data_IF_026249437942
#
_entry.id   IF_026249437942
#
_cell.length_a   1.000
_cell.length_b   1.000
_cell.length_c   1.000
_cell.angle_alpha   90.00
_cell.angle_beta   90.00
_cell.angle_gamma   90.00
#
_symmetry.space_group_name_H-M   'P 1'
#
loop_
_entity.id
_entity.type
_entity.pdbx_description
1 polymer ?
#
# COMPACT_ATOMS: atom_id res chain seq x y z
N UNK A 1 15.38 0.84 -23.10
CA UNK A 1 15.16 1.90 -23.15
C UNK A 1 13.68 2.43 -22.71
N UNK A 2 13.45 2.75 -21.90
CA UNK A 2 12.53 3.69 -21.14
C UNK A 2 11.73 4.31 -21.93
N UNK A 3 10.01 4.51 -22.42
CA UNK A 3 9.64 5.88 -22.65
C UNK A 3 9.84 6.75 -22.09
N UNK A 4 9.77 7.79 -23.09
CA UNK A 4 9.94 9.06 -22.12
C UNK A 4 8.95 9.84 -21.44
N UNK A 5 7.43 9.19 -21.64
CA UNK A 5 6.50 9.39 -20.63
C UNK A 5 6.66 8.47 -19.45
N UNK A 6 7.48 7.71 -19.19
CA UNK A 6 7.70 6.90 -17.59
C UNK A 6 8.81 7.37 -17.08
N UNK A 7 9.56 8.42 -17.87
CA UNK A 7 10.73 9.18 -17.22
C UNK A 7 10.17 10.71 -16.60
N UNK A 8 8.89 10.93 -17.47
CA UNK A 8 8.40 11.91 -16.38
C UNK A 8 7.47 11.69 -15.29
N UNK A 9 6.86 10.51 -15.60
CA UNK A 9 6.27 10.09 -14.43
C UNK A 9 6.96 9.32 -12.96
N UNK A 10 8.70 9.33 -13.45
CA UNK A 10 9.26 8.94 -12.55
C UNK A 10 9.60 10.48 -11.90
N UNK A 11 9.94 11.21 -12.28
CA UNK A 11 10.37 12.38 -11.81
C UNK A 11 9.58 13.51 -11.38
N UNK A 12 8.16 13.12 -11.12
CA UNK A 12 7.08 13.89 -10.64
C UNK A 12 7.00 12.86 -9.41
N UNK A 13 7.03 11.56 -9.43
CA UNK A 13 7.27 11.20 -7.91
C UNK A 13 7.90 10.86 -7.20
N UNK A 14 9.06 11.09 -7.53
CA UNK A 14 10.24 11.26 -6.93
C UNK A 14 10.15 12.66 -6.31
N UNK A 15 10.39 13.36 -6.89
CA UNK A 15 9.87 15.01 -5.93
C UNK A 15 8.71 15.28 -5.25
N UNK A 16 7.52 14.80 -5.54
CA UNK A 16 6.19 14.84 -4.60
C UNK A 16 5.88 13.91 -3.58
N UNK A 17 6.88 12.46 -3.96
CA UNK A 17 6.44 11.27 -2.98
C UNK A 17 5.60 10.69 -3.59
N UNK A 18 4.82 10.72 -4.21
CA UNK A 18 3.29 10.35 -4.66
C UNK A 18 2.63 10.94 -6.15
N UNK A 19 2.23 10.07 -7.13
CA UNK A 19 1.28 10.39 -8.19
C UNK A 19 -0.52 9.65 -8.10
N UNK A 20 -0.81 10.31 -8.82
CA UNK A 20 -2.41 10.00 -8.64
C UNK A 20 -2.91 9.64 -10.32
N UNK A 21 -3.43 8.20 -10.27
CA UNK A 21 -4.05 8.50 -12.42
C UNK A 21 -5.16 7.71 -12.01
N UNK A 22 -5.70 8.32 -12.71
CA UNK A 22 -7.27 8.11 -13.41
C UNK A 22 -7.83 7.27 -14.60
N UNK A 23 -8.51 6.22 -13.99
CA UNK A 23 -9.44 5.76 -15.24
C UNK A 23 -8.45 4.42 -15.56
N UNK A 24 -7.35 4.20 -14.79
CA UNK A 24 -6.78 3.03 -14.80
C UNK A 24 -7.42 1.48 -15.43
N UNK A 25 -8.28 1.20 -14.56
CA UNK A 25 -9.25 0.62 -14.64
C UNK A 25 -10.94 0.68 -15.32
N UNK A 26 -11.50 0.30 -16.14
CA UNK A 26 -12.54 0.49 -16.30
C UNK A 26 -13.96 -0.07 -15.45
N UNK A 27 -15.16 0.18 -15.34
CA UNK A 27 -16.21 -0.44 -14.53
C UNK A 27 -16.24 -1.34 -14.30
N UNK A 28 -16.20 -2.41 -15.12
CA UNK A 28 -16.32 -3.73 -14.88
C UNK A 28 -15.15 -4.49 -14.57
N UNK A 29 -13.98 -3.66 -14.50
CA UNK A 29 -12.68 -4.51 -13.77
C UNK A 29 -13.06 -4.17 -12.66
N UNK A 30 -13.18 -3.22 -11.94
CA UNK A 30 -13.45 -2.41 -11.08
C UNK A 30 -14.32 -3.24 -10.38
N UNK A 31 -15.83 -3.58 -10.53
CA UNK A 31 -16.76 -4.30 -10.08
C UNK A 31 -16.15 -5.66 -9.72
N UNK A 32 -15.66 -6.19 -11.20
CA UNK A 32 -14.49 -7.49 -10.36
C UNK A 32 -14.08 -7.57 -9.42
N UNK A 33 -13.14 -6.47 -9.05
CA UNK A 33 -12.81 -6.32 -7.68
C UNK A 33 -12.89 -6.25 -6.26
N UNK A 34 -14.27 -5.52 -7.07
CA UNK A 34 -15.12 -5.18 -5.77
C UNK A 34 -16.00 -6.25 -5.38
N UNK A 35 -16.67 -7.58 -6.02
CA UNK A 35 -17.10 -8.63 -5.69
C UNK A 35 -15.78 -9.72 -5.00
N UNK A 36 -14.76 -9.85 -5.52
CA UNK A 36 -13.36 -10.17 -4.90
C UNK A 36 -13.33 -9.99 -3.37
N UNK A 37 -13.13 -8.36 -3.24
CA UNK A 37 -12.65 -7.82 -2.35
C UNK A 37 -13.57 -7.95 -1.01
N UNK A 38 -15.46 -7.66 -1.14
CA UNK A 38 -16.61 -7.97 -0.45
C UNK A 38 -16.38 -9.84 -0.03
N UNK A 39 -16.09 -10.24 -1.09
CA UNK A 39 -15.68 -12.14 -0.53
C UNK A 39 -14.77 -12.33 0.88
N UNK A 40 -13.89 -11.98 1.08
CA UNK A 40 -12.54 -11.92 1.33
C UNK A 40 -12.87 -11.37 2.72
N UNK A 41 -13.76 -10.13 2.65
CA UNK A 41 -13.67 -9.07 4.00
C UNK A 41 -14.98 -10.04 4.43
N UNK A 42 -16.13 -10.60 3.89
CA UNK A 42 -16.73 -11.30 4.69
C UNK A 42 -16.21 -12.79 4.72
N UNK A 43 -15.48 -13.50 4.37
CA UNK A 43 -14.81 -14.25 4.71
C UNK A 43 -13.71 -14.38 6.30
N UNK A 44 -13.50 -12.88 6.17
CA UNK A 44 -12.12 -12.98 7.31
C UNK A 44 -12.73 -12.28 8.49
N UNK A 45 -14.28 -11.74 8.36
CA UNK A 45 -14.95 -10.98 8.93
C UNK A 45 -14.15 -9.79 9.75
N UNK A 46 -13.70 -8.95 8.65
CA UNK A 46 -12.80 -7.72 8.91
C UNK A 46 -12.27 -6.77 8.09
N UNK A 47 -12.57 -5.49 8.72
CA UNK A 47 -12.79 -4.55 7.45
C UNK A 47 -11.12 -4.02 7.14
N UNK A 48 -10.65 -5.09 7.94
CA UNK A 48 -8.86 -4.91 7.19
C UNK A 48 -8.48 -6.64 6.93
N UNK A 49 -8.09 -6.56 5.72
CA UNK A 49 -7.84 -7.88 5.60
C UNK A 49 -6.25 -7.75 5.12
N UNK A 50 -5.26 -8.67 5.54
CA UNK A 50 -3.57 -8.30 5.08
C UNK A 50 -3.62 -9.82 4.04
N UNK A 51 -2.73 -9.56 3.85
CA UNK A 51 -2.20 -10.82 2.40
C UNK A 51 -3.04 -11.18 1.30
N UNK A 52 -3.97 -10.05 1.17
CA UNK A 52 -4.85 -10.42 0.02
C UNK A 52 -4.80 -11.41 -1.14
N UNK A 53 -3.47 -10.99 -1.48
CA UNK A 53 -3.05 -11.64 -2.78
C UNK A 53 -2.48 -13.28 -2.83
N UNK A 54 -2.29 -12.97 -1.48
CA UNK A 54 -2.36 -14.77 -1.32
C UNK A 54 -3.55 -15.34 -0.80
N UNK A 55 -4.72 -14.67 -0.31
CA UNK A 55 -6.12 -15.30 -0.53
C UNK A 55 -7.12 -15.43 -1.26
N UNK A 56 -6.65 -14.90 -2.51
CA UNK A 56 -7.34 -14.50 -3.99
C UNK A 56 -6.44 -14.58 -5.28
N UNK A 57 -6.85 -16.08 -6.04
CA UNK A 57 -5.87 -15.61 -7.69
C UNK A 57 -6.16 -14.60 -8.11
N UNK A 58 -7.40 -13.96 -8.28
CA UNK A 58 -7.75 -12.83 -8.75
C UNK A 58 -7.06 -11.64 -8.80
N UNK A 59 -6.86 -11.71 -7.07
CA UNK A 59 -6.45 -10.27 -6.62
C UNK A 59 -4.87 -10.51 -6.72
N UNK A 60 -4.33 -11.53 -6.99
CA UNK A 60 -2.98 -11.97 -7.11
C UNK A 60 -2.70 -11.87 -8.93
N UNK A 61 -3.12 -12.61 -9.63
CA UNK A 61 -3.43 -12.08 -11.04
C UNK A 61 -3.36 -10.37 -11.45
N UNK A 62 -4.44 -9.31 -10.34
CA UNK A 62 -4.49 -8.20 -10.56
C UNK A 62 -2.93 -7.60 -10.24
N UNK A 63 -2.38 -8.17 -9.30
CA UNK A 63 -1.52 -6.86 -8.68
C UNK A 63 -0.12 -7.66 -9.91
N UNK A 64 -0.11 -8.85 -10.61
CA UNK A 64 0.84 -9.06 -11.65
C UNK A 64 0.41 -8.70 -12.75
N UNK A 65 -1.05 -7.76 -12.90
CA UNK A 65 -1.44 -7.23 -14.43
C UNK A 65 -0.37 -6.18 -15.14
N UNK A 66 -0.42 -5.83 -16.38
CA UNK A 66 0.49 -4.72 -17.06
C UNK A 66 -0.05 -3.35 -16.67
N UNK A 67 -1.45 -3.46 -16.40
CA UNK A 67 -2.29 -2.73 -15.88
C UNK A 67 -1.30 -1.51 -14.49
N UNK A 68 -1.12 -2.97 -13.73
CA UNK A 68 -0.38 -2.50 -11.96
C UNK A 68 1.02 -1.99 -12.19
N UNK A 69 1.64 -3.18 -13.26
CA UNK A 69 3.24 -3.13 -13.39
C UNK A 69 3.77 -2.67 -14.18
N UNK A 70 2.65 -1.49 -15.27
CA UNK A 70 3.47 -0.51 -15.87
C UNK A 70 3.91 0.86 -15.14
N UNK A 71 3.86 0.98 -13.69
CA UNK A 71 3.78 1.87 -12.94
C UNK A 71 4.90 1.13 -11.73
N UNK A 72 5.57 0.51 -12.02
CA UNK A 72 6.72 -0.18 -11.15
C UNK A 72 8.14 -0.49 -11.62
N UNK A 73 8.68 -0.43 -11.41
CA UNK A 73 10.42 -1.08 -12.08
C UNK A 73 10.10 -2.58 -11.97
N UNK A 74 10.58 -3.38 -13.10
CA UNK A 74 10.45 -4.86 -13.78
C UNK A 74 11.14 -5.52 -12.23
N UNK A 75 11.87 -5.32 -11.87
CA UNK A 75 12.38 -6.41 -11.02
C UNK A 75 11.89 -6.23 -9.71
N UNK A 76 10.89 -5.13 -9.02
CA UNK A 76 10.07 -5.29 -8.03
C UNK A 76 8.58 -6.39 -7.86
N UNK A 77 8.89 -6.91 -6.91
CA UNK A 77 8.26 -8.00 -6.28
C UNK A 77 6.71 -7.78 -5.33
N UNK A 78 5.94 -8.37 -4.93
CA UNK A 78 4.82 -7.97 -4.54
C UNK A 78 5.08 -8.38 -3.00
N UNK A 79 5.58 -7.56 -1.92
CA UNK A 79 5.97 -7.92 -0.43
C UNK A 79 4.72 -8.27 0.22
N UNK A 80 3.45 -7.18 0.03
CA UNK A 80 2.35 -6.83 0.85
C UNK A 80 1.50 -6.42 -0.10
N UNK A 81 0.17 -6.64 0.49
CA UNK A 81 -0.97 -6.68 0.13
C UNK A 81 -2.06 -6.39 0.99
N UNK A 82 -2.84 -5.29 0.71
CA UNK A 82 -4.13 -5.04 2.33
C UNK A 82 -4.91 -4.76 1.87
N UNK A 83 -6.43 -5.07 2.03
CA UNK A 83 -7.59 -4.52 1.64
C UNK A 83 -8.13 -3.92 2.67
N UNK A 84 -8.36 -2.33 2.89
CA UNK A 84 -9.39 -1.90 3.93
C UNK A 84 -10.61 -1.34 3.12
N UNK A 85 -11.61 -2.29 3.88
CA UNK A 85 -13.03 -1.98 3.93
C UNK A 85 -13.39 -1.23 5.12
N UNK A 86 -13.88 0.37 4.53
CA UNK A 86 -14.04 0.97 5.39
C UNK A 86 -15.61 1.26 4.97
N UNK A 87 -16.37 0.78 6.81
CA UNK A 87 -17.91 1.02 6.46
C UNK A 87 -17.63 2.22 7.40
N UNK A 88 -18.85 2.74 7.35
CA UNK A 88 -19.54 3.42 8.64
C UNK A 88 -19.43 3.00 9.94
N UNK A 89 -19.55 2.22 9.97
CA UNK A 89 -19.63 1.47 11.86
C UNK A 89 -18.20 1.04 11.71
N UNK A 90 -17.18 1.05 11.20
CA UNK A 90 -16.19 0.43 10.66
C UNK A 90 -14.54 1.09 10.19
N UNK A 91 -15.41 2.41 10.36
CA UNK A 91 -13.76 4.15 9.99
C UNK A 91 -13.39 4.25 11.30
N UNK A 92 -12.07 3.41 11.18
CA UNK A 92 -11.26 4.03 12.91
C UNK A 92 -9.92 5.17 11.63
N UNK A 93 -10.42 6.39 12.37
CA UNK A 93 -8.85 7.36 11.76
C UNK A 93 -7.79 7.07 12.15
N UNK A 94 -6.95 7.23 10.55
CA UNK A 94 -5.38 6.46 10.67
C UNK A 94 -5.01 8.32 11.35
N UNK A 95 -3.96 8.19 11.65
CA UNK A 95 -3.22 9.53 12.13
C UNK A 95 -2.19 9.04 11.21
N UNK A 96 -1.49 10.72 10.99
CA UNK A 96 -0.30 10.81 9.75
C UNK A 96 0.89 10.12 9.65
N UNK A 97 0.72 8.93 9.64
CA UNK A 97 1.96 7.69 10.19
C UNK A 97 2.84 7.52 8.86
N UNK A 98 3.84 6.68 8.99
CA UNK A 98 5.03 6.19 7.97
C UNK A 98 4.60 5.06 7.89
N UNK A 99 4.78 4.41 7.22
CA UNK A 99 4.72 3.15 6.70
C UNK A 99 5.88 2.44 7.06
N UNK A 100 5.89 2.32 8.27
CA UNK A 100 8.09 1.80 8.58
C UNK A 100 7.93 -0.20 8.99
N UNK A 101 6.90 -0.80 8.75
CA UNK A 101 6.97 -2.06 9.02
C UNK A 101 6.94 -3.08 7.68
N UNK A 102 7.67 -3.73 7.26
CA UNK A 102 7.53 -4.93 6.86
C UNK A 102 6.87 -6.46 7.10
N UNK A 103 6.09 -7.34 6.33
CA UNK A 103 5.86 -8.33 6.64
C UNK A 103 6.46 -9.72 6.61
N UNK A 104 6.98 -10.38 7.38
CA UNK A 104 8.23 -11.24 7.69
C UNK A 104 7.49 -12.80 7.28
N UNK A 105 8.33 -14.11 6.90
CA UNK A 105 7.81 -15.52 7.12
C UNK A 105 8.06 -15.82 8.47
N UNK A 106 9.08 -15.47 9.77
CA UNK A 106 9.25 -15.40 10.80
C UNK A 106 10.55 -14.77 11.09
N UNK A 107 10.90 -14.67 12.31
CA UNK A 107 11.73 -13.70 13.11
C UNK A 107 13.06 -14.45 12.71
N UNK A 108 14.23 -13.27 12.34
CA UNK A 108 15.55 -13.33 12.67
C UNK A 108 16.57 -12.28 13.33
N UNK A 109 17.22 -12.41 14.24
CA UNK A 109 17.97 -11.37 14.44
C UNK A 109 18.78 -11.24 13.73
N UNK A 110 18.77 -10.16 12.89
CA UNK A 110 19.67 -9.04 11.47
C UNK A 110 20.20 -7.61 12.58
N UNK A 111 20.98 -7.38 12.43
CA UNK A 111 21.26 -6.46 12.59
C UNK A 111 20.71 -4.78 12.12
N UNK A 112 20.39 -4.04 12.96
CA UNK A 112 19.29 -2.86 12.08
C UNK A 112 17.58 -3.32 11.94
N UNK A 113 17.48 -4.16 12.19
CA UNK A 113 15.81 -5.05 11.83
C UNK A 113 14.97 -4.59 13.62
N UNK A 114 14.33 -4.05 13.43
CA UNK A 114 13.23 -3.78 14.82
C UNK A 114 12.64 -2.36 14.90
N UNK A 115 11.52 -2.26 15.36
CA UNK A 115 11.63 -3.06 16.52
C UNK A 115 10.43 -4.60 16.12
N UNK A 116 9.78 -5.37 16.59
CA UNK A 116 9.34 -6.34 15.97
C UNK A 116 7.53 -6.48 16.36
N UNK A 117 6.59 -6.95 15.73
CA UNK A 117 5.34 -7.54 16.69
C UNK A 117 4.56 -8.13 15.31
N UNK A 118 3.70 -8.49 16.16
CA UNK A 118 2.92 -9.66 15.66
C UNK A 118 1.49 -9.05 15.40
N UNK A 119 1.14 -9.33 13.95
CA UNK A 119 -0.29 -8.84 13.23
C UNK A 119 -1.23 -9.89 12.58
N UNK A 120 -2.26 -10.02 13.20
CA UNK A 120 -3.28 -11.34 12.19
C UNK A 120 -1.99 -12.93 11.49
N UNK A 121 -1.20 -12.97 13.14
CA UNK A 121 -0.35 -14.10 13.14
C UNK A 121 0.94 -13.71 12.43
N UNK A 122 0.80 -12.64 11.83
CA UNK A 122 2.12 -12.85 10.87
C UNK A 122 3.20 -11.64 11.54
N UNK A 123 4.65 -11.97 11.10
CA UNK A 123 5.40 -11.79 11.95
C UNK A 123 5.88 -10.24 11.24
N UNK A 124 6.16 -9.17 12.00
CA UNK A 124 6.23 -7.65 11.49
C UNK A 124 7.20 -7.04 11.56
N UNK A 125 8.32 -6.21 11.16
CA UNK A 125 9.38 -6.00 11.69
C UNK A 125 9.73 -4.60 10.83
N UNK A 126 10.21 -3.79 11.41
CA UNK A 126 10.50 -2.47 10.64
C UNK A 126 12.27 -2.81 10.37
N UNK A 127 12.44 -2.87 9.07
CA UNK A 127 13.56 -3.28 8.18
C UNK A 127 14.98 -1.90 8.88
N UNK A 128 15.74 -1.57 8.18
CA UNK A 128 17.18 -0.37 7.50
C UNK A 128 16.27 0.41 6.77
N UNK A 129 16.55 1.77 6.87
CA UNK A 129 16.07 2.55 5.94
C UNK A 129 16.29 2.31 4.42
N UNK A 130 17.44 1.64 4.32
CA UNK A 130 17.95 1.39 2.87
C UNK A 130 16.61 -0.17 2.26
N UNK A 131 16.07 -0.79 2.84
CA UNK A 131 14.98 -1.80 2.18
C UNK A 131 13.73 -0.87 2.68
N UNK A 132 13.32 0.06 3.29
CA UNK A 132 12.55 1.34 3.37
C UNK A 132 12.43 2.24 1.80
N UNK A 133 13.48 2.51 2.05
CA UNK A 133 13.37 3.46 0.56
C UNK A 133 13.28 2.50 -0.72
N UNK A 134 13.13 1.57 -0.97
CA UNK A 134 13.20 0.53 -2.02
C UNK A 134 11.36 -0.23 -1.99
N UNK A 135 10.25 0.97 -1.06
CA UNK A 135 9.17 -0.01 -0.72
C UNK A 135 8.44 1.29 -1.60
N UNK A 136 8.03 0.49 -3.03
CA UNK A 136 6.54 1.09 -3.31
C UNK A 136 5.17 0.70 -3.18
N UNK A 137 4.26 0.95 -3.07
CA UNK A 137 2.93 1.51 -2.57
C UNK A 137 1.77 2.05 -3.93
N UNK A 138 1.00 0.70 -4.55
CA UNK A 138 0.20 1.25 -4.96
C UNK A 138 -1.21 1.02 -4.16
N UNK A 139 -2.00 1.96 -4.34
CA UNK A 139 -3.35 2.01 -3.57
C UNK A 139 -4.59 2.14 -4.90
N UNK A 140 -5.17 1.33 -4.94
CA UNK A 140 -6.19 1.46 -5.84
C UNK A 140 -7.44 1.32 -4.95
N UNK A 141 -8.23 2.29 -5.40
CA UNK A 141 -9.55 2.42 -4.87
C UNK A 141 -10.45 1.50 -5.95
N UNK A 142 -10.71 0.97 -5.49
CA UNK A 142 -12.49 -0.13 -5.88
C UNK A 142 -13.76 0.76 -5.60
N UNK A 143 -14.00 1.92 -5.23
CA UNK A 143 -15.04 2.59 -4.66
C UNK A 143 -14.49 3.91 -5.22
N UNK A 144 -15.89 4.58 -5.18
CA UNK A 144 -16.27 6.02 -4.98
C UNK A 144 -15.11 6.69 -3.91
N UNK A 145 -14.03 7.08 -3.97
CA UNK A 145 -13.40 7.07 -2.51
C UNK A 145 -13.26 9.30 -2.82
N UNK A 146 -13.88 10.08 -1.94
CA UNK A 146 -13.71 11.44 -1.82
C UNK A 146 -12.86 12.12 -0.89
N UNK A 147 -13.15 13.51 -0.55
CA UNK A 147 -11.78 14.01 0.45
C UNK A 147 -12.38 13.09 1.47
N UNK A 148 -14.27 13.56 1.70
CA UNK A 148 -15.01 12.87 3.18
C UNK A 148 -14.81 11.20 3.17
N UNK A 149 -14.61 10.54 2.24
CA UNK A 149 -14.65 9.10 2.40
C UNK A 149 -13.57 8.49 1.78
N UNK A 150 -12.68 8.12 2.83
CA UNK A 150 -11.59 6.71 2.51
C UNK A 150 -10.22 7.70 1.84
N UNK A 151 -10.16 8.61 1.18
CA UNK A 151 -9.28 9.13 0.48
C UNK A 151 -7.85 8.89 1.37
N UNK A 152 -7.21 9.19 0.71
CA UNK A 152 -5.51 9.44 1.49
C UNK A 152 -5.50 11.15 1.38
N UNK A 153 -4.84 11.61 3.12
CA UNK A 153 -4.25 12.67 2.45
C UNK A 153 -2.54 12.46 2.93
N UNK A 154 -1.42 13.27 2.05
CA UNK A 154 -0.33 13.07 2.15
C UNK A 154 0.40 14.13 1.82
N UNK A 155 1.88 14.13 2.74
CA UNK A 155 2.60 15.10 3.11
C UNK A 155 3.47 15.37 2.03
N UNK A 156 3.08 16.40 1.02
CA UNK A 156 4.13 16.28 -0.32
C UNK A 156 5.66 16.26 0.07
N UNK A 157 6.53 15.45 -1.21
CA UNK A 157 8.30 15.61 -0.63
C UNK A 157 8.42 14.75 0.56
N UNK A 158 7.71 14.56 1.77
CA UNK A 158 7.87 14.46 3.01
C UNK A 158 8.94 12.53 2.97
N UNK A 159 8.74 11.79 1.79
CA UNK A 159 9.73 10.99 1.55
C UNK A 159 11.04 10.97 1.14
N UNK A 160 11.38 12.36 1.24
CA UNK A 160 13.09 12.83 1.13
C UNK A 160 13.17 13.20 2.70
N UNK A 161 12.49 13.11 3.86
CA UNK A 161 12.90 13.34 5.26
C UNK A 161 13.39 12.12 6.04
N UNK A 162 13.26 10.99 5.06
CA UNK A 162 13.63 9.89 5.74
C UNK A 162 12.39 9.23 6.78
N UNK A 163 12.92 8.52 8.22
CA UNK A 163 12.69 8.44 9.15
C UNK A 163 12.09 9.77 9.97
N UNK A 164 11.34 10.10 9.97
CA UNK A 164 10.67 11.22 11.29
C UNK A 164 10.17 10.44 12.50
N UNK A 165 10.22 11.43 13.29
CA UNK A 165 10.18 10.96 14.69
C UNK A 165 9.23 12.06 15.01
N UNK A 166 8.16 11.21 16.16
CA UNK A 166 6.77 11.77 15.98
C UNK A 166 7.10 12.89 16.87
N UNK A 167 6.61 13.95 16.28
CA UNK A 167 6.59 15.56 16.76
C UNK A 167 4.66 15.88 17.51
N UNK A 168 5.30 16.06 18.62
CA UNK A 168 4.10 16.62 19.45
C UNK A 168 2.96 17.84 18.47
N UNK A 169 3.32 18.41 17.46
CA UNK A 169 2.10 18.58 16.69
C UNK A 169 1.78 18.60 15.57
N UNK A 170 2.78 17.10 14.86
CA UNK A 170 2.58 16.06 13.80
C UNK A 170 1.80 15.63 14.51
N UNK A 171 0.58 15.25 15.11
CA UNK A 171 -0.24 14.18 15.23
C UNK A 171 -0.12 13.18 13.98
N UNK A 172 1.10 12.30 14.02
CA UNK A 172 1.55 11.15 13.10
C UNK A 172 1.13 9.92 14.24
#
# INVERSE_FOLDING_TARGET
MMPSSWLGMIEAFESEGFEIYKGVFNPDEIDKFRVISDALAAEEKKACVRGIAAKSAGILELAESNALRQFLPADYLLVRSILFDKTPEENWPVPWHQDLSIAVREKKEVEGYGPWSVKDRVVHVQPTSEVLQQMLTLRVHIDPTSESNGALRVIRSSNKSGKMKRHPWLKL
#
